data_IF_503156872928
#
_entry.id   IF_503156872928
#
_cell.length_a   1.000
_cell.length_b   1.000
_cell.length_c   1.000
_cell.angle_alpha   90.00
_cell.angle_beta   90.00
_cell.angle_gamma   90.00
#
_symmetry.space_group_name_H-M   'P 1'
#
loop_
_entity.id
_entity.type
_entity.pdbx_description
1 polymer ?
#
# COMPACT_ATOMS: atom_id res chain seq x y z
N UNK A 1 -4.20 -27.19 10.32
CA UNK A 1 -5.14 -26.99 11.58
C UNK A 1 -4.92 -28.17 12.80
N UNK A 2 -5.20 -29.43 11.84
CA UNK A 2 -5.54 -30.56 12.60
C UNK A 2 -4.23 -31.20 13.33
N UNK A 3 -3.33 -30.86 12.80
CA UNK A 3 -1.65 -31.17 13.37
C UNK A 3 -1.55 -30.19 14.32
N UNK A 4 -1.77 -29.42 14.25
CA UNK A 4 -1.23 -28.43 15.43
C UNK A 4 -2.38 -28.24 16.73
N UNK A 5 -3.52 -28.73 16.53
CA UNK A 5 -4.53 -29.26 17.38
C UNK A 5 -4.28 -30.52 18.19
N UNK A 6 -4.19 -31.28 17.51
CA UNK A 6 -3.26 -32.58 17.88
C UNK A 6 -1.75 -32.92 18.89
N UNK A 7 -0.92 -31.78 18.43
CA UNK A 7 -0.01 -31.50 19.21
C UNK A 7 0.44 -31.01 20.82
N UNK A 8 -1.30 -30.36 20.63
CA UNK A 8 -1.41 -29.64 21.95
C UNK A 8 -1.33 -28.11 22.10
N UNK A 9 -1.25 -27.59 20.91
CA UNK A 9 -0.38 -26.65 20.53
C UNK A 9 -1.61 -25.03 20.51
N UNK A 10 -2.94 -25.25 20.80
CA UNK A 10 -4.04 -24.52 20.34
C UNK A 10 -4.82 -25.10 21.87
N UNK A 11 -4.95 -23.78 22.66
CA UNK A 11 -5.51 -23.86 23.36
C UNK A 11 -6.94 -22.79 23.39
N UNK A 12 -8.25 -22.37 24.04
CA UNK A 12 -9.08 -21.99 24.32
C UNK A 12 -9.46 -21.70 25.54
N UNK A 13 -9.43 -20.07 26.05
CA UNK A 13 -9.33 -19.49 27.09
C UNK A 13 -8.24 -20.15 28.33
N UNK A 14 -7.33 -20.61 27.65
CA UNK A 14 -6.25 -21.14 28.53
C UNK A 14 -6.17 -23.09 28.47
N UNK A 15 -7.35 -23.62 28.11
CA UNK A 15 -7.63 -25.04 27.77
C UNK A 15 -7.12 -25.66 26.61
N UNK A 16 -6.47 -26.36 26.60
CA UNK A 16 -5.76 -27.14 25.29
C UNK A 16 -6.83 -27.56 24.48
N UNK A 17 -7.14 -27.48 23.03
CA UNK A 17 -7.85 -27.86 22.81
C UNK A 17 -7.72 -29.22 21.58
N UNK A 18 -8.83 -30.15 21.86
CA UNK A 18 -8.63 -31.80 21.58
C UNK A 18 -9.30 -31.91 20.51
N UNK A 19 -10.12 -31.31 19.91
CA UNK A 19 -10.67 -31.33 18.43
C UNK A 19 -10.58 -29.90 17.38
N UNK A 20 -9.80 -30.42 16.58
CA UNK A 20 -10.01 -29.37 15.22
C UNK A 20 -11.26 -28.93 14.54
N UNK A 21 -12.23 -29.65 14.78
CA UNK A 21 -13.61 -29.06 13.98
C UNK A 21 -14.39 -28.07 14.72
N UNK A 22 -14.00 -27.95 16.32
CA UNK A 22 -14.76 -27.09 17.34
C UNK A 22 -14.91 -25.98 16.94
N UNK A 23 -16.10 -24.48 16.61
CA UNK A 23 -16.10 -23.87 16.57
C UNK A 23 -15.88 -22.74 17.71
N UNK A 24 -14.89 -21.96 17.54
CA UNK A 24 -14.38 -21.14 18.39
C UNK A 24 -14.52 -19.76 18.13
N UNK A 25 -14.42 -18.80 19.20
CA UNK A 25 -14.36 -17.17 18.81
C UNK A 25 -12.50 -17.07 18.71
N UNK A 26 -11.99 -16.97 17.49
CA UNK A 26 -10.63 -16.23 17.22
C UNK A 26 -10.21 -15.49 18.26
N UNK A 27 -10.64 -14.72 19.23
CA UNK A 27 -9.91 -13.90 20.09
C UNK A 27 -9.54 -14.47 21.40
N UNK A 28 -10.20 -15.98 21.71
CA UNK A 28 -10.31 -16.77 23.08
C UNK A 28 -9.15 -17.73 22.87
N UNK A 29 -8.62 -17.79 21.58
CA UNK A 29 -7.87 -18.81 20.42
C UNK A 29 -6.53 -18.41 20.87
N UNK A 30 -5.52 -18.79 21.34
CA UNK A 30 -4.12 -18.99 21.78
C UNK A 30 -3.40 -20.43 20.63
N UNK A 31 -2.39 -19.62 20.32
CA UNK A 31 -1.35 -20.88 19.54
C UNK A 31 0.14 -20.67 20.16
N UNK A 32 0.69 -21.68 21.18
CA UNK A 32 2.19 -21.94 21.65
C UNK A 32 1.50 -21.12 23.02
N UNK A 33 0.78 -20.45 23.24
CA UNK A 33 0.14 -19.50 24.53
C UNK A 33 0.14 -18.35 24.35
N UNK A 34 0.16 -17.58 22.97
CA UNK A 34 -0.01 -16.55 22.37
C UNK A 34 -0.79 -16.44 21.58
N UNK A 35 -1.74 -15.06 21.81
CA UNK A 35 -2.84 -14.89 21.20
C UNK A 35 -2.47 -14.80 19.42
N UNK A 36 -4.04 -14.92 18.53
CA UNK A 36 -3.42 -15.14 17.47
C UNK A 36 -2.85 -13.91 17.03
N UNK A 37 -2.53 -13.63 15.81
CA UNK A 37 -1.96 -12.39 15.31
C UNK A 37 -3.51 -11.70 14.61
N UNK A 38 -3.83 -10.80 14.49
CA UNK A 38 -4.82 -10.15 13.93
C UNK A 38 -5.73 -11.03 13.48
N UNK A 39 -6.72 -11.80 14.42
CA UNK A 39 -7.43 -12.35 14.33
C UNK A 39 -8.69 -12.79 12.57
N UNK A 40 -9.36 -11.00 13.29
CA UNK A 40 -10.08 -10.92 12.42
C UNK A 40 -10.06 -9.48 10.73
N UNK A 41 -8.42 -9.98 10.42
CA UNK A 41 -8.37 -9.71 9.52
C UNK A 41 -6.95 -8.38 9.99
N UNK A 42 -6.29 -8.48 8.65
CA UNK A 42 -4.81 -7.57 8.58
C UNK A 42 -4.75 -6.57 8.18
N UNK A 43 -4.25 -5.63 8.68
CA UNK A 43 -3.88 -4.21 7.77
C UNK A 43 -2.62 -3.52 8.53
N UNK A 44 -1.15 -3.79 7.46
CA UNK A 44 -0.33 -3.14 8.27
C UNK A 44 0.55 -2.09 6.71
N UNK A 45 1.11 -1.43 7.11
CA UNK A 45 1.85 -0.38 6.69
C UNK A 45 3.32 -0.90 6.30
N UNK A 46 3.67 -0.70 4.91
CA UNK A 46 4.95 -1.29 4.70
C UNK A 46 5.42 0.09 4.01
N UNK A 47 6.98 0.67 4.35
CA UNK A 47 7.66 1.47 3.65
C UNK A 47 8.36 0.73 2.69
N UNK A 48 7.68 0.98 0.96
CA UNK A 48 8.07 -0.49 0.03
C UNK A 48 9.45 0.32 -0.55
N UNK A 49 10.98 -0.19 -0.20
CA UNK A 49 12.05 0.00 -0.94
C UNK A 49 11.79 0.00 -2.39
N UNK A 50 12.80 0.89 -3.49
CA UNK A 50 13.18 0.62 -4.46
C UNK A 50 13.07 -0.54 -4.73
N UNK A 51 13.03 -1.84 -6.18
CA UNK A 51 13.73 -2.39 -6.69
C UNK A 51 12.65 -3.47 -6.62
N UNK A 52 11.54 -3.42 -5.60
CA UNK A 52 10.69 -4.63 -5.57
C UNK A 52 9.18 -4.05 -6.14
N UNK A 53 8.38 -5.45 -6.69
CA UNK A 53 7.49 -5.46 -7.05
C UNK A 53 5.93 -5.89 -6.52
N UNK A 54 4.69 -5.21 -6.61
CA UNK A 54 3.14 -5.95 -5.81
C UNK A 54 2.86 -6.30 -6.95
N UNK A 55 3.09 -7.55 -6.99
CA UNK A 55 2.86 -8.46 -7.77
C UNK A 55 3.10 -10.08 -6.85
N UNK A 56 2.53 -11.11 -6.98
CA UNK A 56 2.21 -12.41 -6.47
C UNK A 56 3.45 -13.19 -7.31
N UNK A 57 3.19 -12.75 -8.78
CA UNK A 57 3.99 -13.42 -9.80
C UNK A 57 5.14 -13.36 -9.91
N UNK A 58 5.83 -14.84 -10.18
CA UNK A 58 7.17 -14.49 -10.01
C UNK A 58 8.03 -14.20 -11.69
N UNK A 59 9.10 -13.40 -11.36
CA UNK A 59 9.47 -13.09 -12.68
C UNK A 59 10.12 -11.70 -13.08
N UNK A 60 9.32 -10.80 -12.65
CA UNK A 60 9.56 -9.66 -12.75
C UNK A 60 10.89 -8.52 -11.71
N UNK A 61 11.20 -9.63 -10.39
CA UNK A 61 12.39 -9.61 -9.32
C UNK A 61 11.43 -9.62 -8.38
N UNK A 62 12.13 -9.04 -7.45
CA UNK A 62 11.61 -9.57 -5.80
C UNK A 62 10.22 -8.92 -5.51
N UNK A 63 9.33 -9.28 -4.93
CA UNK A 63 8.08 -8.81 -4.27
C UNK A 63 8.18 -8.34 -3.00
N UNK A 64 7.42 -7.22 -2.68
CA UNK A 64 7.42 -6.64 -1.58
C UNK A 64 6.92 -8.04 -0.48
N UNK A 65 6.06 -9.28 -0.76
CA UNK A 65 5.80 -10.68 0.25
C UNK A 65 6.97 -11.11 0.78
N UNK A 66 8.13 -10.46 -0.08
CA UNK A 66 9.45 -11.33 0.61
C UNK A 66 9.86 -10.27 2.24
N UNK A 67 9.17 -9.40 1.97
CA UNK A 67 9.59 -8.28 2.99
C UNK A 67 8.51 -8.53 4.41
N UNK A 68 7.77 -9.17 4.22
CA UNK A 68 6.51 -9.74 5.21
C UNK A 68 6.89 -10.74 5.87
N UNK A 69 6.28 -10.95 7.11
CA UNK A 69 6.45 -12.45 7.74
C UNK A 69 6.16 -13.49 6.89
N UNK A 70 7.00 -14.67 6.80
CA UNK A 70 6.26 -15.68 6.46
C UNK A 70 5.02 -16.45 6.69
N UNK A 71 4.43 -16.11 7.67
CA UNK A 71 2.97 -16.82 7.90
C UNK A 71 2.30 -15.90 7.69
N UNK A 72 2.23 -15.16 7.04
CA UNK A 72 1.26 -13.76 6.46
C UNK A 72 0.71 -14.17 5.50
N UNK A 73 1.95 -15.14 4.83
CA UNK A 73 1.91 -15.82 3.59
C UNK A 73 0.48 -16.86 3.19
N UNK A 74 0.10 -17.68 4.23
CA UNK A 74 -0.59 -19.01 4.80
C UNK A 74 -1.89 -17.79 4.92
N UNK A 75 -2.21 -16.66 5.20
CA UNK A 75 -3.33 -16.18 5.78
C UNK A 75 -4.83 -16.56 4.25
N UNK A 76 -5.71 -16.43 4.42
CA UNK A 76 -7.15 -16.86 3.91
C UNK A 76 -7.83 -15.91 4.17
N UNK A 77 -8.49 -14.84 3.44
CA UNK A 77 -7.67 -14.97 2.23
C UNK A 77 -6.02 -14.39 1.94
N UNK A 78 -5.81 -14.60 1.30
CA UNK A 78 -4.08 -13.99 0.80
C UNK A 78 -3.96 -12.51 1.39
N UNK A 79 -2.69 -12.46 1.56
CA UNK A 79 -2.38 -10.96 2.15
C UNK A 79 -2.37 -10.24 0.47
N UNK A 80 -2.53 -9.12 0.42
CA UNK A 80 -2.27 -7.86 -0.36
C UNK A 80 -2.07 -6.63 -0.43
N UNK A 81 -1.27 -5.91 -1.54
CA UNK A 81 -1.00 -4.50 -1.10
C UNK A 81 -2.84 -3.83 -1.68
N UNK A 82 -2.73 -2.67 -1.08
CA UNK A 82 -4.33 -1.80 -1.56
C UNK A 82 -2.97 -1.09 -2.27
N UNK A 83 -3.91 -1.31 -3.66
CA UNK A 83 -3.25 -0.26 -4.56
C UNK A 83 -1.96 -1.05 -5.07
N UNK A 84 -1.32 0.10 -5.65
CA UNK A 84 -0.14 -0.17 -6.03
C UNK A 84 1.18 0.54 -6.12
N UNK A 85 2.73 0.90 -6.01
CA UNK A 85 3.71 1.27 -6.69
C UNK A 85 4.57 0.82 -7.38
N UNK A 86 5.17 1.46 -8.25
CA UNK A 86 5.93 1.06 -9.59
C UNK A 86 7.19 0.47 -8.93
N UNK A 87 8.30 -0.20 -9.90
CA UNK A 87 9.39 -0.78 -9.18
C UNK A 87 10.40 0.18 -8.54
N UNK A 88 10.61 1.30 -9.30
CA UNK A 88 10.93 2.38 -9.02
C UNK A 88 10.26 3.48 -8.47
N UNK A 89 9.60 3.09 -7.82
CA UNK A 89 9.00 4.04 -6.88
C UNK A 89 9.25 3.33 -5.27
N UNK A 90 9.35 4.16 -4.40
CA UNK A 90 9.37 4.04 -2.58
C UNK A 90 8.28 4.66 -2.31
N UNK A 91 8.05 4.36 -0.67
CA UNK A 91 7.06 4.61 -0.12
C UNK A 91 5.99 3.85 0.51
N UNK A 92 4.95 4.50 1.22
CA UNK A 92 3.80 4.31 2.15
C UNK A 92 3.02 2.85 0.86
N UNK A 93 2.99 2.03 1.54
CA UNK A 93 2.06 0.44 0.52
C UNK A 93 1.50 -0.14 1.92
N UNK A 94 -0.10 -0.19 1.77
CA UNK A 94 -1.23 -0.75 2.79
C UNK A 94 -1.28 -2.17 2.01
N UNK A 95 -1.04 -3.09 3.13
CA UNK A 95 -0.78 -4.55 3.33
C UNK A 95 -2.05 -5.46 3.85
N UNK A 96 -2.72 -5.88 3.30
CA UNK A 96 -4.15 -6.08 4.29
C UNK A 96 -4.77 -7.80 3.28
N UNK A 97 -5.33 -8.62 4.17
CA UNK A 97 -5.99 -9.70 3.80
C UNK A 97 -7.56 -9.01 3.37
N UNK A 98 -7.89 -8.10 3.84
CA UNK A 98 -9.35 -7.69 3.60
C UNK A 98 -9.42 -7.12 2.67
N UNK A 99 -10.67 -8.01 1.69
CA UNK A 99 -10.86 -7.46 0.46
C UNK A 99 -12.17 -6.29 0.32
N UNK A 100 -12.62 -5.97 1.38
CA UNK A 100 -13.20 -5.08 1.57
C UNK A 100 -12.62 -3.65 1.50
N UNK A 101 -11.23 -3.77 2.00
CA UNK A 101 -10.50 -2.49 2.50
C UNK A 101 -10.05 -2.35 1.01
N UNK A 102 -9.65 -3.54 0.37
CA UNK A 102 -8.99 -3.17 -0.82
C UNK A 102 -10.21 -2.43 -1.98
N UNK A 103 -11.04 -3.22 -2.07
CA UNK A 103 -12.16 -2.13 -2.83
C UNK A 103 -12.24 -1.00 -2.27
N UNK A 104 -12.02 -0.39 -1.21
CA UNK A 104 -12.42 1.27 -0.20
C UNK A 104 -11.78 1.97 -0.86
N UNK A 105 -10.50 1.65 -0.86
CA UNK A 105 -9.23 1.90 -0.92
C UNK A 105 -8.76 2.38 -2.66
N UNK A 106 -8.79 1.44 -3.28
CA UNK A 106 -9.00 1.42 -4.62
C UNK A 106 -9.92 1.81 -5.65
N UNK A 107 -11.12 1.50 -5.35
CA UNK A 107 -12.24 2.51 -6.29
C UNK A 107 -12.05 3.83 -6.69
N UNK A 108 -12.33 3.86 -8.04
CA UNK A 108 -12.06 4.97 -8.58
C UNK A 108 -13.02 6.24 -7.92
N UNK A 109 -13.98 5.87 -7.26
CA UNK A 109 -15.06 6.81 -6.56
C UNK A 109 -14.80 7.40 -5.42
N UNK A 110 -13.51 6.30 -4.29
CA UNK A 110 -13.22 6.69 -3.40
C UNK A 110 -12.46 8.38 -3.37
N UNK A 111 -12.03 8.49 -4.61
CA UNK A 111 -11.42 9.85 -4.26
C UNK A 111 -9.79 9.75 -3.17
N UNK A 112 -9.48 8.64 -2.66
CA UNK A 112 -7.83 8.69 -1.97
C UNK A 112 -6.99 9.30 -2.02
N UNK A 113 -6.78 10.50 -1.09
CA UNK A 113 -5.89 11.63 -1.58
C UNK A 113 -4.30 10.86 -1.53
N UNK A 114 -3.22 10.69 -2.68
CA UNK A 114 -2.19 10.50 -2.24
C UNK A 114 -1.50 11.81 -2.75
N UNK A 115 0.11 11.53 -1.88
CA UNK A 115 1.07 12.47 -1.68
C UNK A 115 2.29 12.00 -2.42
N UNK A 116 2.65 12.19 -2.92
CA UNK A 116 4.28 12.19 -3.30
C UNK A 116 5.01 13.09 -3.15
N UNK A 117 6.68 12.96 -3.18
CA UNK A 117 7.44 13.64 -3.00
C UNK A 117 8.03 13.31 -4.50
N UNK A 118 8.42 14.09 -5.32
CA UNK A 118 9.42 13.86 -6.81
C UNK A 118 10.47 14.97 -6.97
N UNK A 119 11.37 14.39 -7.54
CA UNK A 119 12.03 14.65 -7.91
C UNK A 119 12.83 14.82 -9.70
N UNK A 120 12.38 15.35 -10.20
CA UNK A 120 12.52 16.22 -11.69
C UNK A 120 14.18 16.06 -12.21
N UNK A 121 14.64 16.19 -13.24
CA UNK A 121 15.72 16.58 -14.14
C UNK A 121 16.19 17.59 -14.34
N UNK A 122 15.00 18.39 -14.52
CA UNK A 122 15.30 20.25 -14.92
C UNK A 122 14.97 20.60 -13.60
N UNK A 123 14.86 22.31 -13.56
CA UNK A 123 13.94 23.02 -12.51
C UNK A 123 13.00 22.96 -13.46
N UNK A 124 11.67 23.13 -11.75
CA UNK A 124 10.33 22.99 -12.20
C UNK A 124 10.00 24.63 -12.71
N UNK A 125 9.01 25.26 -13.27
CA UNK A 125 8.74 26.01 -13.32
C UNK A 125 7.22 26.34 -12.68
N UNK A 126 6.55 27.57 -12.03
CA UNK A 126 6.22 27.87 -11.47
C UNK A 126 4.35 27.76 -12.22
N UNK A 127 4.52 27.65 -13.70
CA UNK A 127 3.45 27.45 -14.60
C UNK A 127 2.87 26.04 -14.45
N UNK A 128 3.45 24.69 -14.24
CA UNK A 128 2.97 23.45 -13.28
C UNK A 128 2.02 24.09 -12.62
N UNK A 129 2.27 24.50 -11.44
CA UNK A 129 1.09 24.60 -10.45
C UNK A 129 -0.22 24.70 -11.01
N UNK A 130 -0.19 26.05 -11.83
CA UNK A 130 -1.45 26.25 -12.31
C UNK A 130 -2.09 25.05 -13.43
N UNK A 131 -1.50 24.55 -14.09
CA UNK A 131 -1.24 23.40 -15.36
C UNK A 131 -1.86 21.95 -14.39
N UNK A 132 -1.27 21.41 -13.77
CA UNK A 132 -1.43 20.35 -12.57
C UNK A 132 -3.29 20.99 -11.78
N UNK A 133 -3.39 21.98 -11.74
CA UNK A 133 -4.48 22.62 -10.59
C UNK A 133 -5.83 22.61 -11.91
N UNK A 134 -5.67 22.67 -13.22
CA UNK A 134 -6.72 22.62 -13.89
C UNK A 134 -7.63 21.66 -14.69
N UNK A 135 -7.42 20.55 -13.75
CA UNK A 135 -7.87 19.26 -14.65
C UNK A 135 -7.86 19.09 -15.58
N UNK A 136 -6.87 19.53 -16.67
CA UNK A 136 -7.08 19.89 -17.90
C UNK A 136 -5.92 18.94 -18.68
N UNK A 137 -5.07 18.18 -17.81
CA UNK A 137 -4.24 17.30 -18.37
C UNK A 137 -4.20 16.01 -18.97
N UNK A 138 -3.95 16.01 -20.25
CA UNK A 138 -4.29 14.86 -21.17
C UNK A 138 -2.99 14.14 -20.92
N UNK A 139 -3.62 12.54 -20.29
CA UNK A 139 -2.37 11.56 -20.36
C UNK A 139 -2.65 10.18 -21.86
N UNK A 140 -1.50 10.35 -22.42
CA UNK A 140 -1.27 9.58 -24.08
C UNK A 140 -2.19 8.35 -23.70
N UNK A 141 -3.31 8.37 -24.36
CA UNK A 141 -4.04 6.54 -24.49
C UNK A 141 -4.95 6.99 -23.79
N UNK A 142 -5.57 7.85 -23.00
CA UNK A 142 -6.42 8.35 -21.83
C UNK A 142 -7.54 9.30 -22.42
N UNK A 143 -8.82 8.59 -22.51
CA UNK A 143 -9.85 9.10 -22.99
C UNK A 143 -10.70 10.10 -21.90
N UNK A 144 -9.81 11.07 -20.90
CA UNK A 144 -10.44 11.57 -19.79
C UNK A 144 -9.34 12.49 -19.30
N UNK A 145 -9.15 13.74 -19.08
CA UNK A 145 -8.28 14.73 -18.61
C UNK A 145 -8.19 14.24 -17.05
N UNK A 146 -6.91 14.13 -16.42
CA UNK A 146 -6.77 13.90 -14.90
C UNK A 146 -7.73 14.84 -13.82
N UNK A 147 -8.02 14.81 -12.83
CA UNK A 147 -8.77 15.05 -11.82
C UNK A 147 -7.58 16.26 -11.48
N UNK A 148 -8.20 17.18 -10.78
CA UNK A 148 -7.18 18.43 -10.36
C UNK A 148 -6.12 18.02 -9.38
N UNK A 149 -4.56 18.41 -9.44
CA UNK A 149 -3.62 18.18 -9.00
C UNK A 149 -3.39 19.03 -8.22
N UNK A 150 -2.83 19.11 -6.82
CA UNK A 150 -2.11 20.13 -5.97
C UNK A 150 -0.25 20.01 -6.47
N UNK A 151 -0.07 20.73 -6.72
CA UNK A 151 1.74 21.15 -6.92
C UNK A 151 2.12 22.10 -5.76
N UNK A 152 3.26 21.23 -4.77
CA UNK A 152 3.48 22.30 -4.31
C UNK A 152 5.53 22.31 -4.33
N UNK A 153 5.96 23.17 -5.18
CA UNK A 153 7.31 23.13 -5.61
C UNK A 153 8.16 23.19 -4.20
N UNK A 154 9.18 22.32 -3.92
CA UNK A 154 10.32 22.49 -2.41
C UNK A 154 11.24 22.88 -2.77
N UNK A 155 11.57 23.26 -3.84
CA UNK A 155 13.07 23.17 -4.19
C UNK A 155 12.53 23.34 -6.11
N UNK A 156 14.14 23.60 -6.50
CA UNK A 156 14.50 23.73 -7.78
C UNK A 156 14.27 22.83 -9.16
N UNK A 157 14.23 21.49 -8.16
CA UNK A 157 13.87 19.92 -9.12
C UNK A 157 13.14 19.34 -8.45
N UNK A 158 12.40 19.59 -7.12
CA UNK A 158 11.46 18.79 -6.13
C UNK A 158 10.31 19.69 -5.83
N UNK A 159 9.16 18.69 -6.09
CA UNK A 159 7.83 18.79 -5.47
C UNK A 159 7.03 17.82 -4.93
N UNK A 160 6.02 18.82 -4.23
CA UNK A 160 5.04 17.67 -3.23
C UNK A 160 4.09 17.41 -4.28
N UNK A 161 3.31 16.51 -4.97
CA UNK A 161 2.17 16.26 -6.19
C UNK A 161 1.50 15.92 -4.99
N UNK A 162 -0.02 16.28 -4.66
CA UNK A 162 -0.94 15.63 -4.33
C UNK A 162 -2.25 15.28 -5.52
N UNK A 163 -2.83 13.77 -5.16
CA UNK A 163 -3.16 13.27 -6.38
C UNK A 163 -4.73 12.69 -5.22
N UNK A 164 -6.05 12.83 -5.84
CA UNK A 164 -7.37 12.53 -5.64
C UNK A 164 -7.82 11.07 -6.38
N UNK A 165 -6.85 10.45 -7.38
CA UNK A 165 -7.09 9.14 -8.31
C UNK A 165 -5.67 8.21 -8.36
N UNK A 166 -5.63 7.51 -9.21
CA UNK A 166 -4.72 6.78 -9.34
C UNK A 166 -4.28 5.87 -10.65
N UNK A 167 -3.89 6.36 -11.94
CA UNK A 167 -3.43 5.75 -13.22
C UNK A 167 -2.75 5.31 -13.14
N UNK A 168 -2.28 4.31 -14.15
CA UNK A 168 -1.30 3.58 -14.76
C UNK A 168 -0.11 4.97 -14.85
N UNK A 169 1.20 4.81 -13.80
CA UNK A 169 2.03 5.73 -13.51
C UNK A 169 1.91 7.22 -13.91
N UNK A 170 0.47 7.39 -13.65
CA UNK A 170 0.17 8.67 -13.49
C UNK A 170 0.87 10.03 -13.35
N UNK A 171 2.13 10.11 -11.94
CA UNK A 171 2.80 10.77 -11.56
C UNK A 171 3.96 10.99 -12.61
N UNK A 172 4.75 10.35 -13.51
CA UNK A 172 5.79 10.57 -14.23
C UNK A 172 4.86 10.68 -15.66
N UNK A 173 3.81 10.54 -15.74
CA UNK A 173 3.53 10.41 -17.41
C UNK A 173 2.97 12.08 -17.41
N UNK A 174 2.11 12.52 -15.80
CA UNK A 174 2.10 14.10 -15.58
C UNK A 174 2.63 15.03 -16.43
N UNK A 175 3.86 14.79 -15.41
CA UNK A 175 5.35 15.77 -15.20
C UNK A 175 5.86 15.33 -16.63
N UNK A 176 6.10 14.03 -17.56
CA UNK A 176 6.27 13.97 -18.62
C UNK A 176 5.79 14.69 -20.37
N UNK A 177 4.33 14.71 -19.77
CA UNK A 177 3.43 15.48 -20.32
C UNK A 177 3.77 16.91 -20.56
N UNK A 178 4.37 17.82 -19.99
CA UNK A 178 4.83 19.01 -19.64
C UNK A 178 6.38 19.02 -20.31
N UNK A 179 6.91 18.30 -19.93
CA UNK A 179 8.50 18.20 -20.42
C UNK A 179 9.34 18.10 -19.85
N UNK A 180 8.87 17.44 -18.57
CA UNK A 180 9.51 16.91 -17.38
C UNK A 180 10.16 15.69 -17.06
N UNK A 181 11.35 14.84 -16.56
CA UNK A 181 11.27 13.48 -16.64
C UNK A 181 11.41 13.50 -15.40
N UNK A 182 10.59 12.35 -13.88
CA UNK A 182 10.79 12.18 -12.83
C UNK A 182 11.89 11.40 -12.67
N UNK A 183 12.98 11.35 -11.81
CA UNK A 183 14.23 10.79 -11.51
C UNK A 183 13.62 10.06 -10.37
N UNK A 184 13.33 9.96 -9.40
CA UNK A 184 12.83 9.49 -7.73
C UNK A 184 11.21 10.25 -7.83
N UNK A 185 10.15 9.30 -7.35
CA UNK A 185 9.06 9.06 -7.10
C UNK A 185 9.13 8.45 -5.08
N UNK A 186 8.79 9.36 -4.30
CA UNK A 186 8.19 8.81 -3.08
C UNK A 186 6.88 8.90 -2.76
N UNK A 187 5.68 7.86 -2.38
CA UNK A 187 4.83 8.11 -1.72
C UNK A 187 4.50 8.84 -0.17
N UNK A 188 4.60 9.54 0.33
CA UNK A 188 4.58 10.12 1.82
C UNK A 188 3.28 9.71 2.28
N UNK A 189 2.08 9.58 2.20
CA UNK A 189 0.79 9.55 2.79
C UNK A 189 -0.32 9.02 1.44
N UNK A 190 -0.60 8.49 1.89
CA UNK A 190 -2.19 7.44 1.06
C UNK A 190 -3.47 7.37 2.12
N UNK A 191 -4.67 8.36 2.12
CA UNK A 191 -5.60 8.37 2.60
C UNK A 191 -4.97 8.77 3.77
N UNK A 192 -5.49 8.51 4.97
CA UNK A 192 -5.02 9.05 6.26
C UNK A 192 -4.00 8.95 7.03
N UNK A 193 -3.52 7.92 6.03
CA UNK A 193 -1.66 6.94 6.60
C UNK A 193 -0.68 7.37 5.86
N UNK A 194 0.48 8.12 7.05
CA UNK A 194 1.45 8.70 6.71
C UNK A 194 2.27 8.03 6.99
N UNK A 195 3.19 8.13 5.79
CA UNK A 195 4.75 6.96 6.43
C UNK A 195 5.86 7.88 7.77
N UNK A 196 5.67 8.26 8.06
CA UNK A 196 6.42 9.11 9.59
C UNK A 196 7.43 8.83 9.58
N UNK A 197 8.28 8.34 10.60
CA UNK A 197 9.25 7.70 10.70
C UNK A 197 10.02 5.88 10.43
N UNK A 198 8.53 5.54 9.50
CA UNK A 198 8.95 3.85 9.34
C UNK A 198 10.19 3.80 8.25
N UNK A 199 11.11 2.82 8.64
CA UNK A 199 12.23 2.86 8.11
C UNK A 199 12.09 2.21 6.63
N UNK A 200 13.17 2.42 5.35
CA UNK A 200 12.85 1.55 4.20
C UNK A 200 13.17 0.21 4.78
N UNK A 201 12.11 -0.98 4.01
CA UNK A 201 12.03 -2.14 3.92
C UNK A 201 10.80 -2.66 5.44
N UNK A 202 10.68 -1.83 6.72
CA UNK A 202 9.85 -2.03 7.50
C UNK A 202 8.39 -2.13 7.39
N UNK A 203 7.69 -2.83 7.92
CA UNK A 203 6.49 -2.74 7.95
C UNK A 203 6.31 -2.58 9.32
N UNK A 204 4.21 -2.07 10.10
CA UNK A 204 3.60 -2.19 11.01
C UNK A 204 2.37 -2.10 10.79
N UNK A 205 2.24 -2.80 11.67
CA UNK A 205 0.41 -3.02 12.22
C UNK A 205 -0.45 -1.35 12.31
N UNK A 206 -1.50 -1.82 11.62
CA UNK A 206 -2.53 -0.91 11.90
C UNK A 206 -3.65 -1.30 12.22
N UNK A 207 -4.13 -0.56 13.04
CA UNK A 207 -5.86 -0.81 13.45
C UNK A 207 -6.30 -0.93 12.23
N UNK A 208 -7.12 -2.24 12.29
CA UNK A 208 -8.33 -2.38 10.90
C UNK A 208 -9.13 -1.21 11.53
N UNK A 209 -10.06 -0.71 10.13
CA UNK A 209 -11.07 0.23 10.27
C UNK A 209 -12.16 -0.72 10.43
N UNK A 210 -13.30 -0.51 10.85
CA UNK A 210 -14.32 -0.98 10.49
C UNK A 210 -14.70 -1.32 9.41
N UNK A 211 -15.25 -2.35 8.73
CA UNK A 211 -15.45 -2.85 7.37
C UNK A 211 -16.92 -3.23 6.98
#
# INVERSE_FOLDING_TARGET
VADIVKAGRVALDGIVLKKSDQKVEADQVTLDGQPLEAPHGLLAMLHKPLGYVCTHSDGEGPTIYELLPPQWMNRKPSVTSIGRLDKDTSGLLLITDLGPLVHRYTSPRAEVKKIYEVTVDHALEDSLIETFASGEVMLRGEDRPCLPAKLDITGSHTASLTLMEGRYHQVRRMFASQGWHVEKLHRRQFGDYQLGTLEVGRWQMLDTPEV
#
